data_IF_776808332885
#
_entry.id   IF_776808332885
#
_cell.length_a   1.000
_cell.length_b   1.000
_cell.length_c   1.000
_cell.angle_alpha   90.00
_cell.angle_beta   90.00
_cell.angle_gamma   90.00
#
_symmetry.space_group_name_H-M   'P 1'
#
loop_
_entity.id
_entity.type
_entity.pdbx_description
1 polymer ?
#
# COMPACT_ATOMS: atom_id res chain seq x y z
N UNK A 1 -8.69 0.51 7.78
CA UNK A 1 -9.91 0.74 7.00
C UNK A 1 -11.22 0.82 7.49
N UNK A 2 -11.80 0.55 8.69
CA UNK A 2 -12.71 1.03 9.10
C UNK A 2 -13.57 2.55 9.57
N UNK A 3 -12.15 3.70 9.65
CA UNK A 3 -12.46 4.83 10.08
C UNK A 3 -12.94 5.49 8.32
N UNK A 4 -12.01 4.95 7.06
CA UNK A 4 -12.45 5.36 5.69
C UNK A 4 -13.43 4.72 5.47
N UNK A 5 -13.83 3.52 5.70
CA UNK A 5 -15.48 3.23 5.04
C UNK A 5 -16.46 3.89 5.81
N UNK A 6 -16.44 4.47 7.26
CA UNK A 6 -17.09 4.74 7.96
C UNK A 6 -17.05 6.29 7.45
N UNK A 7 -16.16 7.39 7.33
CA UNK A 7 -16.06 8.35 6.53
C UNK A 7 -16.64 8.31 5.36
N UNK A 8 -16.74 7.59 4.57
CA UNK A 8 -16.72 7.36 2.91
C UNK A 8 -18.80 7.19 2.93
N UNK A 9 -19.23 6.46 3.88
CA UNK A 9 -20.56 6.06 4.04
C UNK A 9 -21.21 7.34 4.27
N UNK A 10 -20.92 7.96 5.07
CA UNK A 10 -21.09 9.11 5.41
C UNK A 10 -21.71 10.46 4.52
N UNK A 11 -20.43 10.61 3.32
CA UNK A 11 -20.46 11.13 2.22
C UNK A 11 -20.91 10.09 0.80
N UNK A 12 -22.03 9.21 1.51
CA UNK A 12 -22.75 8.11 0.38
C UNK A 12 -21.76 7.36 -0.78
N UNK A 13 -20.73 7.11 -0.34
CA UNK A 13 -19.66 6.23 -0.77
C UNK A 13 -19.99 5.06 0.06
N UNK A 14 -20.63 3.61 -1.11
CA UNK A 14 -20.47 2.31 -0.14
C UNK A 14 -18.96 1.84 -0.76
N UNK A 15 -18.67 1.01 0.70
CA UNK A 15 -17.18 0.42 0.99
C UNK A 15 -17.44 -1.18 0.92
N UNK A 16 -16.57 -1.81 0.32
CA UNK A 16 -16.38 -3.13 0.01
C UNK A 16 -15.72 -3.59 0.64
N UNK A 17 -14.93 -4.01 1.52
CA UNK A 17 -14.23 -4.53 2.14
C UNK A 17 -14.24 -6.20 2.67
N UNK A 18 -12.98 -6.88 1.95
CA UNK A 18 -13.34 -8.28 2.07
C UNK A 18 -11.93 -8.85 2.56
N UNK A 19 -12.50 -10.09 3.31
CA UNK A 19 -11.21 -10.97 3.58
C UNK A 19 -10.25 -11.36 2.50
N UNK A 20 -9.00 -11.61 2.75
CA UNK A 20 -8.12 -11.85 1.88
C UNK A 20 -8.49 -13.66 1.81
N UNK A 21 -8.19 -14.28 0.86
CA UNK A 21 -8.20 -15.48 0.26
C UNK A 21 -7.51 -16.68 1.16
N UNK A 22 -8.29 -17.31 1.81
CA UNK A 22 -8.07 -18.36 3.23
C UNK A 22 -7.71 -17.95 4.39
N UNK A 23 -8.42 -16.53 4.55
CA UNK A 23 -8.31 -15.59 5.71
C UNK A 23 -9.74 -15.93 6.08
N UNK A 24 -10.12 -15.20 7.36
CA UNK A 24 -11.56 -15.04 7.68
C UNK A 24 -12.76 -15.79 7.44
N UNK A 25 -13.61 -15.11 6.99
CA UNK A 25 -14.56 -15.85 6.03
C UNK A 25 -14.72 -16.29 5.01
N UNK A 26 -13.36 -15.88 4.17
CA UNK A 26 -13.29 -16.17 2.90
C UNK A 26 -12.47 -17.68 2.50
N UNK A 27 -12.46 -18.40 1.45
CA UNK A 27 -12.24 -19.49 0.81
C UNK A 27 -10.49 -19.23 0.22
N UNK A 28 -10.20 -20.35 0.01
CA UNK A 28 -8.96 -20.33 -0.95
C UNK A 28 -7.17 -20.56 0.01
N UNK A 29 -6.19 -20.07 -0.70
CA UNK A 29 -5.36 -20.52 -0.07
C UNK A 29 -3.98 -19.32 0.24
N UNK A 30 -3.94 -18.67 1.05
CA UNK A 30 -3.43 -17.50 1.09
C UNK A 30 -1.84 -17.62 1.15
N UNK A 31 -1.38 -18.58 1.75
CA UNK A 31 -0.02 -19.38 1.84
C UNK A 31 0.39 -19.57 0.05
N UNK A 32 0.12 -20.03 -0.85
CA UNK A 32 0.20 -20.06 -2.05
C UNK A 32 -0.20 -18.62 -3.43
N UNK A 33 -0.82 -17.61 -2.64
CA UNK A 33 -1.34 -16.16 -3.10
C UNK A 33 -0.22 -15.82 -3.13
N UNK A 34 -0.23 -14.95 -4.66
CA UNK A 34 0.72 -13.25 -5.19
C UNK A 34 0.34 -12.08 -4.22
N UNK A 35 0.58 -11.02 -4.32
CA UNK A 35 -0.25 -9.96 -4.84
C UNK A 35 -0.86 -9.66 -6.25
N UNK A 36 -0.86 -10.28 -7.19
CA UNK A 36 -0.73 -10.59 -8.33
C UNK A 36 -2.16 -11.44 -7.89
N UNK A 37 -2.36 -12.62 -7.27
CA UNK A 37 -3.73 -13.32 -7.10
C UNK A 37 -4.58 -12.59 -6.03
N UNK A 38 -4.29 -11.23 -5.27
CA UNK A 38 -4.72 -10.30 -4.62
C UNK A 38 -5.73 -9.39 -5.55
N UNK A 39 -4.55 -9.13 -6.92
CA UNK A 39 -5.27 -8.02 -7.58
C UNK A 39 -6.53 -8.52 -8.55
N UNK A 40 -6.68 -10.07 -8.31
CA UNK A 40 -7.58 -10.98 -9.04
C UNK A 40 -8.64 -10.75 -8.04
N UNK A 41 -8.40 -11.05 -6.64
CA UNK A 41 -9.41 -10.58 -5.80
C UNK A 41 -10.24 -9.32 -5.67
N UNK A 42 -9.24 -8.38 -5.58
CA UNK A 42 -10.29 -7.14 -5.64
C UNK A 42 -11.18 -6.73 -6.98
N UNK A 43 -10.82 -7.70 -8.27
CA UNK A 43 -10.98 -7.60 -9.43
C UNK A 43 -12.43 -8.50 -9.40
N UNK A 44 -12.23 -9.39 -8.84
CA UNK A 44 -13.84 -10.35 -8.74
C UNK A 44 -14.66 -9.17 -7.63
N UNK A 45 -14.62 -8.70 -6.99
CA UNK A 45 -15.08 -7.56 -5.70
C UNK A 45 -15.90 -6.54 -6.36
N UNK A 46 -14.66 -5.73 -7.54
CA UNK A 46 -15.37 -4.58 -8.58
C UNK A 46 -16.57 -5.30 -9.56
N UNK A 47 -16.26 -6.94 -9.85
CA UNK A 47 -16.93 -7.12 -10.68
C UNK A 47 -18.70 -7.44 -10.10
N UNK A 48 -18.51 -7.91 -8.70
CA UNK A 48 -19.52 -7.86 -7.93
C UNK A 48 -20.25 -6.79 -7.70
N UNK A 49 -19.31 -5.50 -7.01
CA UNK A 49 -19.90 -4.50 -6.76
C UNK A 49 -20.97 -3.77 -7.99
N UNK A 50 -20.46 -4.38 -9.45
CA UNK A 50 -21.10 -3.92 -10.64
C UNK A 50 -22.11 -4.86 -10.67
N UNK A 51 -23.07 -6.19 -10.04
CA UNK A 51 -24.39 -7.02 -9.98
C UNK A 51 -24.80 -5.88 -9.23
N UNK A 52 -24.53 -5.12 -8.25
CA UNK A 52 -25.57 -4.27 -7.41
C UNK A 52 -26.16 -3.25 -7.72
N UNK A 53 -27.68 -3.38 -8.02
CA UNK A 53 -28.68 -2.30 -8.23
C UNK A 53 -28.56 -0.73 -7.78
N UNK A 54 -27.84 -0.89 -6.33
CA UNK A 54 -27.69 0.38 -5.21
C UNK A 54 -26.39 0.90 -5.75
N UNK A 55 -25.60 0.65 -6.24
CA UNK A 55 -23.86 0.69 -6.93
C UNK A 55 -24.11 1.38 -8.28
N UNK A 56 -23.60 2.26 -8.46
CA UNK A 56 -23.58 2.75 -9.56
C UNK A 56 -21.82 2.04 -10.71
N UNK A 57 -21.85 1.00 -10.86
CA UNK A 57 -21.06 0.41 -11.08
C UNK A 57 -19.95 1.53 -12.10
N UNK A 58 -20.17 2.41 -12.63
CA UNK A 58 -19.48 3.05 -13.62
C UNK A 58 -18.65 4.55 -12.98
N UNK A 59 -19.02 4.21 -11.32
CA UNK A 59 -18.47 5.34 -10.56
C UNK A 59 -17.53 4.41 -9.14
N UNK A 60 -16.76 3.22 -9.83
CA UNK A 60 -15.88 2.41 -8.98
C UNK A 60 -14.45 3.06 -8.51
N UNK A 61 -14.03 2.99 -7.45
CA UNK A 61 -12.68 3.48 -7.25
C UNK A 61 -12.37 2.55 -6.07
N UNK A 62 -10.68 2.48 -6.14
CA UNK A 62 -10.28 1.93 -4.81
C UNK A 62 -9.29 2.29 -3.61
N UNK A 63 -8.85 2.05 -2.93
CA UNK A 63 -8.37 2.31 -1.65
C UNK A 63 -7.13 1.56 -1.36
N UNK A 64 -6.29 1.65 -1.55
CA UNK A 64 -4.78 0.51 -0.99
C UNK A 64 -4.01 1.13 0.26
N UNK A 65 -3.38 0.16 1.17
CA UNK A 65 -2.25 1.09 2.21
C UNK A 65 -1.11 0.38 1.80
N UNK A 66 -0.25 0.53 2.12
CA UNK A 66 1.17 -0.62 1.85
C UNK A 66 1.26 -1.33 0.51
N UNK A 67 1.03 -2.42 1.09
CA UNK A 67 1.13 -3.90 -0.25
C UNK A 67 -0.37 -3.35 -1.01
N UNK A 68 -1.51 -3.12 -0.35
CA UNK A 68 -2.58 -2.65 -1.19
C UNK A 68 -2.25 -1.29 -2.34
N UNK A 69 -1.06 -0.86 -2.24
CA UNK A 69 -0.45 0.15 -2.94
C UNK A 69 0.59 -0.22 -3.98
N UNK A 70 0.76 -1.83 -4.03
CA UNK A 70 1.42 -2.24 -4.92
C UNK A 70 0.07 -3.15 -5.82
N UNK A 71 -1.04 -4.01 -5.09
CA UNK A 71 -2.32 -4.22 -5.72
C UNK A 71 -2.91 -3.68 -6.50
N UNK A 72 -3.60 -2.31 -6.27
CA UNK A 72 -3.89 -1.42 -6.86
C UNK A 72 -3.59 -0.91 -8.17
N UNK A 73 -2.36 -0.84 -8.49
CA UNK A 73 -2.09 -0.66 -9.71
C UNK A 73 -2.13 -1.75 -10.43
N UNK A 74 -1.49 -2.78 -10.04
CA UNK A 74 -2.11 -4.30 -10.67
C UNK A 74 -3.86 -4.61 -11.24
N UNK A 75 -4.59 -4.00 -10.50
CA UNK A 75 -5.92 -4.01 -10.89
C UNK A 75 -6.47 -2.94 -11.94
N UNK A 76 -5.73 -1.58 -11.61
CA UNK A 76 -6.04 -0.49 -12.78
C UNK A 76 -5.87 -0.70 -13.66
N UNK A 77 -4.56 -1.09 -13.97
CA UNK A 77 -4.11 -1.38 -15.13
C UNK A 77 -4.88 -2.58 -15.79
N UNK A 78 -5.71 -3.30 -15.67
CA UNK A 78 -6.36 -4.39 -16.26
C UNK A 78 -8.32 -4.04 -16.23
N UNK A 79 -8.31 -2.74 -15.37
CA UNK A 79 -9.78 -2.24 -14.87
C UNK A 79 -10.02 -0.65 -15.74
N UNK A 80 -9.44 -0.06 -16.74
CA UNK A 80 -9.77 0.87 -17.58
C UNK A 80 -10.74 1.93 -17.31
N UNK A 81 -11.70 1.18 -16.88
CA UNK A 81 -13.08 2.07 -16.11
C UNK A 81 -13.03 2.45 -15.35
N UNK A 82 -12.00 1.90 -14.26
CA UNK A 82 -11.51 2.67 -12.98
C UNK A 82 -11.42 4.07 -12.69
N UNK A 83 -12.90 4.76 -12.01
CA UNK A 83 -12.62 6.01 -11.93
C UNK A 83 -11.81 6.94 -11.10
N UNK A 84 -11.27 5.85 -9.69
CA UNK A 84 -10.18 6.41 -8.94
C UNK A 84 -9.51 5.90 -7.79
N UNK A 85 -8.43 5.82 -7.43
CA UNK A 85 -6.99 5.03 -7.06
C UNK A 85 -6.79 5.95 -5.87
N UNK A 86 -6.84 5.91 -4.96
CA UNK A 86 -6.55 6.56 -3.31
C UNK A 86 -5.60 5.28 -3.09
N UNK A 87 -3.89 5.34 -2.71
CA UNK A 87 -3.09 4.77 -2.18
C UNK A 87 -2.23 5.41 -1.33
N UNK A 88 -1.99 4.67 -0.29
CA UNK A 88 -1.86 5.33 0.98
C UNK A 88 0.02 4.61 1.49
N UNK A 89 0.62 4.91 1.63
CA UNK A 89 2.32 4.35 2.17
C UNK A 89 2.34 3.36 0.69
N UNK A 90 2.01 3.48 -0.69
CA UNK A 90 2.54 3.38 -1.57
C UNK A 90 3.80 2.91 -1.94
N UNK A 91 4.70 1.53 -2.42
CA UNK A 91 6.15 1.15 -2.60
C UNK A 91 6.29 1.84 -4.13
N UNK A 92 7.31 2.70 -4.43
CA UNK A 92 7.95 2.62 -5.59
C UNK A 92 9.24 1.96 -5.93
N UNK A 93 10.02 1.76 -4.74
CA UNK A 93 11.15 0.33 -5.06
C UNK A 93 10.55 -0.97 -5.12
N UNK A 94 11.29 -1.71 -5.93
CA UNK A 94 11.48 -3.01 -5.93
C UNK A 94 11.51 -3.53 -4.47
N UNK A 95 10.87 -4.82 -4.11
CA UNK A 95 10.54 -5.26 -3.23
C UNK A 95 11.88 -5.60 -2.26
N UNK A 96 12.72 -6.46 -2.88
CA UNK A 96 14.21 -6.49 -2.69
C UNK A 96 14.89 -5.05 -1.97
N UNK A 97 14.95 -3.91 -2.79
CA UNK A 97 15.16 -2.80 -1.44
C UNK A 97 14.71 -2.32 -0.57
N UNK A 98 13.36 -2.79 -0.76
CA UNK A 98 12.39 -1.80 0.50
C UNK A 98 13.16 -3.11 1.57
N UNK A 99 13.14 -4.25 1.23
CA UNK A 99 13.34 -5.71 2.75
C UNK A 99 14.86 -5.36 2.78
N UNK A 100 15.78 -4.97 2.00
CA UNK A 100 16.82 -4.67 2.00
C UNK A 100 17.12 -3.47 3.33
N UNK A 101 16.46 -2.59 3.02
CA UNK A 101 16.03 -1.06 4.00
C UNK A 101 15.95 -1.27 5.02
N UNK A 102 14.30 -2.18 5.55
CA UNK A 102 13.60 -2.49 6.93
C UNK A 102 14.71 -3.28 7.23
N UNK A 103 15.01 -4.36 7.10
CA UNK A 103 15.98 -5.55 7.68
C UNK A 103 17.28 -4.48 8.22
N UNK A 104 17.95 -3.58 7.37
CA UNK A 104 18.83 -2.91 7.87
C UNK A 104 18.60 -1.68 9.29
N UNK A 105 17.58 -1.21 8.66
CA UNK A 105 17.12 -0.41 10.01
C UNK A 105 16.69 -1.13 11.33
N UNK A 106 16.16 -2.13 10.86
CA UNK A 106 15.70 -3.07 12.17
C UNK A 106 16.90 -4.02 12.82
N UNK A 107 17.81 -4.03 12.03
CA UNK A 107 19.35 -4.65 13.00
C UNK A 107 19.77 -3.48 13.45
N UNK A 108 19.82 -2.44 13.15
CA UNK A 108 20.61 -1.17 13.59
C UNK A 108 19.83 -1.14 14.73
N UNK A 109 18.75 -0.85 14.53
CA UNK A 109 17.47 -0.63 15.83
C UNK A 109 18.10 -1.55 16.82
N UNK A 110 18.28 -2.78 16.92
CA UNK A 110 18.60 -3.92 17.31
C UNK A 110 19.83 -3.08 18.98
N UNK A 111 19.62 -2.47 19.80
CA UNK A 111 20.07 -2.85 20.79
C UNK A 111 21.73 -2.86 21.24
N UNK A 112 21.10 -4.62 21.33
CA UNK A 112 21.41 -5.99 21.82
C UNK A 112 22.80 -6.30 21.07
N UNK A 113 22.59 -5.58 19.29
CA UNK A 113 24.02 -5.95 18.58
C UNK A 113 24.81 -5.04 18.31
N UNK A 114 26.06 -5.15 18.66
CA UNK A 114 27.21 -4.18 18.83
C UNK A 114 28.40 -5.08 18.43
N UNK A 115 29.36 -3.83 17.41
CA UNK A 115 30.37 -4.20 17.15
C UNK A 115 30.41 -5.68 15.95
N UNK A 116 30.97 -6.37 16.04
CA UNK A 116 31.65 -7.15 15.20
C UNK A 116 29.98 -8.29 14.82
N UNK A 117 28.95 -8.18 16.34
CA UNK A 117 28.06 -9.17 16.21
C UNK A 117 27.26 -8.81 15.19
N UNK A 118 27.12 -6.76 15.36
CA UNK A 118 25.89 -5.93 14.23
C UNK A 118 26.87 -6.44 13.02
N UNK A 119 27.63 -5.85 12.64
CA UNK A 119 28.44 -6.12 11.30
C UNK A 119 28.32 -7.71 10.89
N UNK A 120 28.32 -8.85 11.54
CA UNK A 120 28.06 -10.27 10.96
C UNK A 120 26.35 -10.07 10.38
N UNK A 121 25.26 -9.29 11.12
CA UNK A 121 24.31 -9.26 11.02
C UNK A 121 23.49 -9.09 10.12
N UNK A 122 24.64 -7.42 9.39
CA UNK A 122 24.37 -6.56 8.68
C UNK A 122 24.62 -7.81 7.71
N UNK A 123 25.70 -8.33 7.22
CA UNK A 123 26.03 -8.92 6.28
C UNK A 123 25.58 -10.61 5.72
N UNK A 124 24.61 -10.89 7.00
CA UNK A 124 23.64 -11.77 6.33
C UNK A 124 22.30 -11.15 5.69
N UNK A 125 21.68 -10.53 5.76
CA UNK A 125 20.84 -9.08 5.14
C UNK A 125 20.32 -10.10 3.30
N UNK A 126 21.78 -10.04 2.54
CA UNK A 126 21.24 -10.47 1.22
C UNK A 126 20.92 -12.34 1.38
N UNK A 127 21.84 -12.97 2.26
CA UNK A 127 21.58 -14.12 1.96
C UNK A 127 19.83 -15.03 2.79
N UNK A 128 20.03 -13.94 3.76
CA UNK A 128 18.42 -14.13 4.77
C UNK A 128 17.15 -13.53 3.16
N UNK A 129 17.16 -12.67 2.65
CA UNK A 129 16.48 -12.42 1.47
C UNK A 129 16.18 -13.21 0.80
N UNK A 130 17.17 -13.85 0.29
CA UNK A 130 17.28 -15.18 -0.88
C UNK A 130 17.03 -16.14 -0.51
N UNK A 131 16.75 -16.71 0.89
CA UNK A 131 16.34 -17.77 1.75
C UNK A 131 14.89 -17.36 1.73
N UNK A 132 14.05 -16.37 1.90
CA UNK A 132 12.77 -15.58 2.11
C UNK A 132 11.65 -15.90 0.75
N UNK A 133 13.02 -15.55 -0.04
CA UNK A 133 12.35 -15.67 -1.73
C UNK A 133 12.34 -17.26 -2.21
N UNK A 134 13.43 -18.09 -1.78
CA UNK A 134 13.21 -19.55 -1.90
C UNK A 134 12.16 -19.96 -1.55
N UNK A 135 11.41 -19.69 -0.42
CA UNK A 135 10.68 -20.24 0.61
C UNK A 135 9.28 -20.57 0.12
N UNK A 136 9.24 -18.80 -0.06
CA UNK A 136 7.57 -17.74 -0.18
C UNK A 136 7.38 -17.66 -1.82
N UNK A 137 6.06 -17.97 -2.53
CA UNK A 137 5.69 -17.34 -3.11
C UNK A 137 5.03 -16.15 -3.31
N UNK A 138 4.74 -15.36 -2.53
CA UNK A 138 4.50 -14.30 -2.01
C UNK A 138 5.79 -13.08 -2.03
N UNK A 139 6.48 -13.40 -1.52
CA UNK A 139 8.12 -12.99 -1.13
C UNK A 139 8.82 -13.10 -2.44
N UNK A 140 8.73 -13.97 -3.45
CA UNK A 140 9.25 -14.34 -4.55
C UNK A 140 9.06 -13.12 -5.85
N UNK A 141 7.28 -13.10 -5.86
CA UNK A 141 6.78 -11.84 -6.40
C UNK A 141 7.28 -10.68 -5.86
N UNK A 142 6.83 -10.51 -4.86
CA UNK A 142 7.16 -9.01 -4.02
C UNK A 142 8.66 -8.70 -4.04
N UNK A 143 9.56 -9.16 -4.40
CA UNK A 143 10.84 -9.15 -4.60
C UNK A 143 11.57 -8.70 -5.98
N UNK A 144 10.55 -9.35 -6.82
CA UNK A 144 10.87 -9.60 -8.63
C UNK A 144 10.19 -8.62 -9.26
N UNK A 145 9.01 -7.63 -8.28
CA UNK A 145 8.05 -6.79 -8.94
C UNK A 145 8.56 -5.78 -9.61
N UNK A 146 8.40 -5.15 -10.39
CA UNK A 146 8.64 -4.36 -11.30
C UNK A 146 7.24 -3.14 -10.97
N UNK A 147 7.42 -2.18 -9.68
CA UNK A 147 6.31 -1.72 -9.54
C UNK A 147 6.11 -0.66 -10.60
N UNK A 148 7.53 0.81 -10.75
CA UNK A 148 7.65 1.42 -11.83
C UNK A 148 7.23 1.48 -13.65
N UNK A 149 7.26 -0.06 -13.41
CA UNK A 149 6.94 -0.52 -14.91
C UNK A 149 5.53 -0.62 -15.27
N UNK A 150 4.80 -0.71 -14.26
CA UNK A 150 3.00 -0.95 -13.85
C UNK A 150 2.87 0.23 -14.00
N UNK A 151 3.45 1.05 -12.82
CA UNK A 151 3.04 2.34 -12.26
C UNK A 151 2.72 3.40 -14.00
N UNK A 152 3.89 3.34 -14.85
CA UNK A 152 3.96 4.03 -16.15
C UNK A 152 2.77 3.71 -17.01
N UNK A 153 1.95 1.93 -16.78
CA UNK A 153 0.90 2.09 -17.21
C UNK A 153 -0.43 3.07 -16.93
N UNK A 154 -0.45 3.03 -15.89
CA UNK A 154 -1.60 4.01 -15.01
C UNK A 154 -2.31 4.85 -15.56
N UNK A 155 -3.79 4.92 -16.17
CA UNK A 155 -4.57 5.84 -17.03
C UNK A 155 -5.47 6.56 -15.85
N UNK A 156 -6.11 5.67 -14.34
CA UNK A 156 -6.07 6.15 -13.82
C UNK A 156 -6.36 7.54 -12.69
N UNK A 157 -7.10 8.27 -12.14
CA UNK A 157 -6.99 9.37 -11.54
C UNK A 157 -5.70 8.82 -9.96
N UNK A 158 -5.20 8.99 -9.64
CA UNK A 158 -4.40 8.42 -8.63
C UNK A 158 -4.11 9.95 -7.47
N UNK A 159 -4.56 9.23 -6.60
CA UNK A 159 -3.56 10.03 -5.05
C UNK A 159 -2.95 9.23 -4.65
N UNK A 160 -1.62 9.57 -4.00
CA UNK A 160 -0.80 8.87 -3.54
C UNK A 160 -0.21 10.33 -2.02
N UNK A 161 -0.86 9.13 -1.15
CA UNK A 161 0.17 9.88 0.19
C UNK A 161 0.51 8.50 1.29
N UNK A 162 1.57 9.49 1.60
CA UNK A 162 2.36 8.98 3.08
C UNK A 162 2.91 9.76 4.10
N UNK A 163 3.27 8.99 4.90
CA UNK A 163 4.07 9.64 5.97
C UNK A 163 5.18 10.24 6.23
N UNK A 164 5.85 11.52 7.03
CA UNK A 164 7.19 12.20 6.97
C UNK A 164 8.31 10.92 7.69
N UNK A 165 7.32 10.43 8.63
CA UNK A 165 8.22 9.28 9.71
C UNK A 165 8.17 8.01 8.82
N UNK A 166 7.39 7.77 8.14
CA UNK A 166 7.73 6.54 7.59
C UNK A 166 8.60 5.71 7.06
N UNK A 167 8.96 4.48 8.10
CA UNK A 167 10.55 3.95 7.65
C UNK A 167 10.31 2.59 7.74
N UNK A 168 8.78 2.20 6.57
CA UNK A 168 8.42 1.11 5.98
C UNK A 168 8.89 1.35 4.51
N UNK A 169 7.71 2.35 4.33
CA UNK A 169 7.80 2.89 3.11
C UNK A 169 8.08 4.55 3.07
N UNK A 170 9.30 4.78 2.82
CA UNK A 170 10.19 5.92 2.86
C UNK A 170 9.42 6.91 2.07
N UNK A 171 8.91 8.20 2.56
CA UNK A 171 8.42 9.57 1.85
C UNK A 171 8.55 9.49 0.58
N UNK A 172 10.16 9.66 0.17
CA UNK A 172 10.54 9.75 -1.04
C UNK A 172 10.04 9.52 -2.58
N UNK A 173 9.57 7.76 -1.71
CA UNK A 173 8.93 6.87 -2.86
C UNK A 173 7.72 7.08 -2.91
N UNK A 174 7.20 8.82 -2.77
CA UNK A 174 5.32 8.60 -3.04
C UNK A 174 5.72 9.78 -4.43
N UNK A 175 6.76 10.61 -4.62
CA UNK A 175 7.28 11.33 -5.08
C UNK A 175 7.50 10.58 -6.59
N UNK A 176 8.51 9.47 -6.04
CA UNK A 176 9.22 8.91 -7.49
C UNK A 176 8.12 7.82 -7.95
N UNK A 177 7.02 7.53 -7.37
CA UNK A 177 6.03 6.93 -7.77
C UNK A 177 5.15 7.73 -8.84
N UNK A 178 4.58 9.20 -8.12
CA UNK A 178 3.70 10.14 -8.78
C UNK A 178 4.61 10.26 -9.94
N UNK A 179 5.84 10.45 -9.89
CA UNK A 179 7.13 10.89 -11.42
C UNK A 179 6.84 9.62 -12.19
N UNK A 180 6.86 8.54 -11.68
CA UNK A 180 6.31 7.02 -12.89
C UNK A 180 5.13 7.16 -13.74
N UNK A 181 3.83 7.64 -13.16
CA UNK A 181 2.69 7.71 -13.49
C UNK A 181 2.77 9.04 -14.19
N UNK A 182 3.20 10.01 -14.20
CA UNK A 182 2.68 10.91 -15.18
C UNK A 182 3.99 10.93 -16.01
N UNK A 183 4.87 10.17 -15.93
CA UNK A 183 5.90 9.95 -17.45
C UNK A 183 5.17 8.64 -18.08
N UNK A 184 4.31 7.88 -17.87
CA UNK A 184 3.21 7.18 -18.30
C UNK A 184 2.29 7.92 -19.31
N UNK A 185 1.86 9.03 -19.24
CA UNK A 185 1.24 10.28 -19.95
C UNK A 185 -0.22 10.48 -18.89
N UNK A 186 -0.50 10.16 -17.77
CA UNK A 186 -1.26 10.08 -16.37
C UNK A 186 -1.36 11.56 -15.76
N UNK A 187 -1.59 12.57 -16.17
CA UNK A 187 -1.48 14.11 -15.78
C UNK A 187 -2.63 14.13 -14.54
N UNK A 188 -3.47 12.93 -14.30
CA UNK A 188 -4.06 13.26 -12.72
C UNK A 188 -3.58 12.90 -11.66
N UNK A 189 -2.49 13.32 -11.43
CA UNK A 189 -1.83 12.85 -10.26
C UNK A 189 -1.39 13.28 -8.91
N UNK A 190 -2.01 13.32 -7.89
CA UNK A 190 -2.00 14.19 -7.09
C UNK A 190 -1.00 13.51 -5.87
N UNK A 191 -0.26 14.32 -5.06
CA UNK A 191 0.56 13.19 -3.57
C UNK A 191 1.18 14.48 -3.05
N UNK A 192 0.28 13.86 -1.26
CA UNK A 192 0.91 14.58 -0.24
C UNK A 192 1.66 13.86 0.58
N UNK A 193 2.54 14.11 1.48
CA UNK A 193 3.65 13.88 2.97
C UNK A 193 2.87 14.56 4.01
N UNK A 194 2.91 13.94 4.95
CA UNK A 194 2.18 14.62 6.13
C UNK A 194 3.38 14.65 7.07
N UNK A 195 3.81 15.56 7.84
CA UNK A 195 4.49 15.75 8.45
C UNK A 195 4.37 14.86 9.94
N UNK A 196 5.01 14.27 10.84
CA UNK A 196 5.25 13.23 11.86
C UNK A 196 4.32 12.45 11.74
N UNK A 197 3.79 11.91 11.08
CA UNK A 197 3.20 10.76 10.12
C UNK A 197 3.85 8.93 9.93
N UNK A 198 3.75 8.65 10.73
CA UNK A 198 4.39 7.17 9.95
C UNK A 198 3.84 6.26 9.47
N UNK A 199 4.10 4.85 9.05
CA UNK A 199 3.33 4.29 7.97
C UNK A 199 2.30 3.79 8.13
N UNK A 200 1.44 3.96 9.20
CA UNK A 200 -0.19 3.77 10.19
C UNK A 200 -0.72 5.02 9.57
N UNK A 201 -0.21 6.33 9.37
CA UNK A 201 -0.78 7.58 9.32
C UNK A 201 -1.48 7.63 10.92
N UNK A 202 -0.06 7.38 11.68
CA UNK A 202 -0.72 7.80 13.55
C UNK A 202 0.57 8.83 13.51
N UNK A 203 -0.12 9.83 14.26
CA UNK A 203 1.06 10.87 14.98
C UNK A 203 2.61 10.03 15.60
N UNK A 204 2.86 10.31 15.06
CA UNK A 204 4.94 9.25 15.77
C UNK A 204 5.99 10.05 14.60
N UNK A 205 6.74 11.12 15.50
CA UNK A 205 7.97 11.49 14.99
C UNK A 205 9.44 10.57 14.74
N UNK A 206 9.28 9.43 15.47
CA UNK A 206 10.29 8.81 15.38
C UNK A 206 10.14 7.67 13.86
N UNK A 207 9.06 7.10 13.90
CA UNK A 207 8.13 6.22 12.90
C UNK A 207 8.84 4.62 13.02
N UNK A 208 9.22 4.83 13.67
CA UNK A 208 10.38 2.98 13.82
C UNK A 208 9.00 1.80 14.33
N UNK A 209 9.13 0.76 13.40
CA UNK A 209 7.92 0.07 13.26
C UNK A 209 8.09 -0.83 14.63
N UNK A 210 8.87 -1.38 15.23
CA UNK A 210 9.06 -1.83 16.52
C UNK A 210 8.45 -0.75 17.83
N UNK A 211 8.24 0.49 17.64
CA UNK A 211 7.51 1.64 18.56
C UNK A 211 6.42 1.06 18.34
N UNK A 212 5.30 0.63 17.22
CA UNK A 212 4.19 1.15 17.27
C UNK A 212 3.00 0.69 18.13
N UNK A 213 3.23 -0.56 18.96
CA UNK A 213 3.06 -0.89 19.33
C UNK A 213 2.82 0.09 21.53
N UNK A 214 3.42 0.96 21.15
CA UNK A 214 4.01 1.96 22.61
C UNK A 214 2.91 3.13 22.38
N UNK A 215 2.38 3.59 20.53
CA UNK A 215 1.74 4.75 20.44
C UNK A 215 0.31 5.05 21.21
N UNK A 216 0.50 5.75 22.06
CA UNK A 216 -0.55 6.63 22.97
C UNK A 216 -2.16 6.05 21.86
N UNK A 217 -2.08 6.89 20.61
CA UNK A 217 -3.43 6.96 19.53
C UNK A 217 -2.61 5.82 18.62
N UNK A 218 -3.80 5.24 18.23
CA UNK A 218 -3.93 4.07 17.03
C UNK A 218 -4.75 4.57 15.87
N UNK A 219 -5.31 5.55 16.26
CA UNK A 219 -6.54 6.07 14.78
C UNK A 219 -5.61 7.05 13.80
N UNK A 220 -6.08 6.46 12.36
CA UNK A 220 -5.28 7.42 11.38
C UNK A 220 -5.88 8.77 11.43
N UNK A 221 -4.53 9.72 11.94
CA UNK A 221 -4.79 11.19 11.76
C UNK A 221 -6.36 11.24 10.93
N UNK A 222 -7.28 12.24 11.24
CA UNK A 222 -8.00 13.21 10.53
C UNK A 222 -7.95 13.94 9.71
N UNK A 223 -7.08 14.41 9.29
CA UNK A 223 -7.06 15.16 8.04
C UNK A 223 -6.67 13.96 6.91
N UNK A 224 -5.94 13.01 7.60
CA UNK A 224 -5.29 11.63 5.98
C UNK A 224 -6.81 11.44 5.53
N UNK A 225 -7.59 11.22 6.86
CA UNK A 225 -9.07 11.01 6.14
C UNK A 225 -9.42 11.67 5.79
N UNK A 226 -9.75 12.90 5.80
CA UNK A 226 -10.59 13.66 5.17
C UNK A 226 -9.98 14.29 3.58
N UNK A 227 -8.36 14.13 3.27
CA UNK A 227 -8.37 14.95 2.65
C UNK A 227 -8.31 13.12 0.88
N UNK A 228 -8.65 11.70 1.48
CA UNK A 228 -8.44 10.70 1.32
C UNK A 228 -9.93 11.03 0.87
N UNK A 229 -11.22 10.96 1.23
CA UNK A 229 -12.36 11.00 1.21
C UNK A 229 -12.92 12.36 0.34
N UNK A 230 -12.50 13.13 0.38
CA UNK A 230 -12.99 14.40 -0.15
C UNK A 230 -12.33 14.43 -1.84
N UNK A 231 -10.87 13.83 -1.88
CA UNK A 231 -10.96 13.40 -3.17
C UNK A 231 -11.35 12.36 -3.90
N UNK A 232 -11.66 11.25 -3.42
CA UNK A 232 -12.74 10.07 -3.18
C UNK A 232 -13.93 10.66 -3.98
N UNK A 233 -14.98 11.48 -3.14
CA UNK A 233 -15.68 12.04 -3.10
C UNK A 233 -15.99 13.00 -4.42
N UNK A 234 -14.79 13.71 -4.67
CA UNK A 234 -14.43 14.70 -5.99
C UNK A 234 -14.69 14.07 -7.02
N UNK A 235 -13.85 12.50 -7.20
CA UNK A 235 -13.96 11.79 -8.80
C UNK A 235 -15.02 10.92 -8.28
N UNK A 236 -15.66 10.33 -7.96
CA UNK A 236 -16.87 8.91 -7.37
C UNK A 236 -17.93 9.75 -7.91
N UNK A 237 -18.20 11.03 -7.63
CA UNK A 237 -19.55 11.68 -7.51
C UNK A 237 -19.78 12.68 -8.94
#
# INVERSE_FOLDING_TARGET
FRQFADSLGRRGIAVLRMDDRGTGGSTGNHRAATSADFAEDIRAGLAYLRTRPEIDGSRLGILGHSEGGLIGPLVAVKEPQLRAMALLAAPSWAGRKILEYQLTNLTRGDTSLKGTRLDSALARIPVRIDSLRAANVWMKFFLDHDVLAVARQLKTPTLLLNGATDQQVTPEQTAELAAAIKSGGNADVTFRVFADLNHLFVHDPIGFPLGYSRLVRNNVEPEVIGVTVDWLVAKLK
#
